data_IF_829816326452
#
_entry.id   IF_829816326452
#
_cell.length_a   1.000
_cell.length_b   1.000
_cell.length_c   1.000
_cell.angle_alpha   90.00
_cell.angle_beta   90.00
_cell.angle_gamma   90.00
#
_symmetry.space_group_name_H-M   'P 1'
#
loop_
_entity.id
_entity.type
_entity.pdbx_description
1 polymer ?
#
# COMPACT_ATOMS: atom_id res chain seq x y z
N UNK A 1 -6.97 0.46 11.26
CA UNK A 1 -6.66 0.18 9.82
C UNK A 1 -7.73 -1.42 9.38
N UNK A 2 -8.29 -2.04 10.02
CA UNK A 2 -8.40 -3.21 10.23
C UNK A 2 -9.77 -3.02 9.21
N UNK A 3 -10.70 -2.39 9.18
CA UNK A 3 -11.48 -2.26 8.24
C UNK A 3 -11.87 -1.60 6.97
N UNK A 4 -10.58 -1.32 6.79
CA UNK A 4 -10.05 -0.88 5.43
C UNK A 4 -9.79 -2.02 4.26
N UNK A 5 -10.83 -1.83 3.10
CA UNK A 5 -11.05 -2.74 2.49
C UNK A 5 -10.05 -2.62 1.20
N UNK A 6 -10.24 -1.53 0.40
CA UNK A 6 -9.28 -1.13 -0.49
C UNK A 6 -8.52 0.05 -0.44
N UNK A 7 -7.54 -0.08 -1.13
CA UNK A 7 -6.70 1.29 -1.40
C UNK A 7 -5.99 1.46 -2.57
N UNK A 8 -5.90 2.67 -3.27
CA UNK A 8 -5.49 3.39 -4.35
C UNK A 8 -4.23 4.29 -4.14
N UNK A 9 -2.99 3.80 -4.61
CA UNK A 9 -1.79 4.25 -4.30
C UNK A 9 -1.21 4.89 -5.83
N UNK A 10 -0.93 6.50 -5.65
CA UNK A 10 -0.58 7.17 -6.67
C UNK A 10 0.80 7.40 -6.32
N UNK A 11 1.74 6.99 -7.01
CA UNK A 11 3.12 7.24 -7.27
C UNK A 11 3.57 8.01 -8.64
N UNK A 12 4.62 9.14 -8.10
CA UNK A 12 5.16 9.52 -8.78
C UNK A 12 6.19 9.46 -9.98
N UNK A 13 6.93 8.06 -9.14
CA UNK A 13 7.92 7.32 -9.77
C UNK A 13 7.50 5.87 -9.31
N UNK A 14 7.12 5.02 -10.30
CA UNK A 14 7.15 3.49 -10.03
C UNK A 14 8.31 3.46 -9.23
N UNK A 15 9.84 3.29 -9.59
CA UNK A 15 10.97 3.18 -8.78
C UNK A 15 10.74 3.26 -7.68
N UNK A 16 9.97 3.70 -6.91
CA UNK A 16 10.05 3.83 -5.46
C UNK A 16 9.18 3.03 -4.67
N UNK A 17 8.55 1.91 -5.41
CA UNK A 17 7.33 0.92 -5.18
C UNK A 17 7.91 0.47 -3.92
N UNK A 18 9.07 -0.09 -3.95
CA UNK A 18 9.95 -1.24 -3.09
C UNK A 18 9.83 -0.22 -1.55
N UNK A 19 10.60 0.76 -1.42
CA UNK A 19 10.12 1.97 -0.41
C UNK A 19 8.79 2.21 0.18
N UNK A 20 7.74 2.63 -0.91
CA UNK A 20 6.93 2.56 -0.60
C UNK A 20 5.86 1.06 0.20
N UNK A 21 6.07 0.21 -0.50
CA UNK A 21 5.79 -1.01 0.27
C UNK A 21 6.33 -1.45 2.09
N UNK A 22 7.74 -1.13 2.07
CA UNK A 22 7.78 -1.28 3.10
C UNK A 22 7.05 -0.48 4.06
N UNK A 23 6.70 1.25 3.90
CA UNK A 23 5.73 1.70 4.65
C UNK A 23 4.88 0.95 4.74
N UNK A 24 3.93 0.60 3.30
CA UNK A 24 2.91 0.20 3.93
C UNK A 24 2.19 -1.35 4.47
N UNK A 25 3.72 -2.32 4.50
CA UNK A 25 3.46 -3.46 5.60
C UNK A 25 3.40 -2.68 6.79
N UNK A 26 4.01 -1.57 7.26
CA UNK A 26 4.06 -1.28 8.69
C UNK A 26 2.35 -0.47 9.27
N UNK A 27 1.66 -0.23 8.29
CA UNK A 27 0.35 -0.16 8.70
C UNK A 27 -0.55 -1.14 8.14
N UNK A 28 -0.39 -1.78 7.59
CA UNK A 28 -1.18 -3.06 7.61
C UNK A 28 -0.40 -4.07 7.80
N UNK A 29 -0.17 -4.84 9.01
CA UNK A 29 0.83 -5.79 9.07
C UNK A 29 0.26 -7.37 8.99
N UNK A 30 -1.25 -7.45 9.20
CA UNK A 30 -2.18 -8.43 9.26
C UNK A 30 -3.29 -8.41 8.03
N UNK A 31 -3.62 -8.83 6.95
CA UNK A 31 -4.70 -9.00 5.90
C UNK A 31 -4.74 -7.51 5.42
N UNK A 32 -3.56 -7.32 4.64
CA UNK A 32 -3.86 -5.97 3.90
C UNK A 32 -4.95 -5.85 2.79
N UNK A 33 -5.57 -4.37 3.12
CA UNK A 33 -6.43 -4.24 1.73
C UNK A 33 -5.96 -4.66 0.16
N UNK A 34 -7.22 -4.49 -0.55
CA UNK A 34 -7.51 -5.18 -1.86
C UNK A 34 -6.80 -3.52 -2.53
N UNK A 35 -5.65 -3.54 -3.29
CA UNK A 35 -4.68 -2.29 -3.84
C UNK A 35 -4.41 -2.54 -5.29
N UNK A 36 -4.40 -0.91 -5.58
CA UNK A 36 -4.29 -0.45 -7.14
C UNK A 36 -3.07 0.43 -7.22
N UNK A 37 -2.14 0.06 -7.84
CA UNK A 37 -0.69 1.32 -8.21
C UNK A 37 -0.81 1.32 -9.13
N UNK A 38 -0.37 2.90 -9.61
CA UNK A 38 -0.29 3.71 -10.40
C UNK A 38 0.39 4.87 -10.53
#
# INVERSE_FOLDING_TARGET
MGEVVKCTVFLADIAKWGAMNEAYVTYFPENPPARSAL
#
